data_IF_303375027186
#
_entry.id   IF_303375027186
#
_cell.length_a   1.000
_cell.length_b   1.000
_cell.length_c   1.000
_cell.angle_alpha   90.00
_cell.angle_beta   90.00
_cell.angle_gamma   90.00
#
_symmetry.space_group_name_H-M   'P 1'
#
loop_
_entity.id
_entity.type
_entity.pdbx_description
1 polymer ?
#
# COMPACT_ATOMS: atom_id res chain seq x y z
N UNK A 1 12.52 5.91 -5.24
CA UNK A 1 11.79 4.90 -3.80
C UNK A 1 12.07 3.67 -4.33
N UNK A 2 12.12 2.64 -3.54
CA UNK A 2 12.20 1.56 -3.94
C UNK A 2 10.72 1.07 -4.89
N UNK A 3 10.97 0.34 -5.94
CA UNK A 3 10.13 -0.13 -6.86
C UNK A 3 9.41 -1.35 -5.66
N UNK A 4 8.14 -1.37 -5.42
CA UNK A 4 7.41 -2.80 -5.03
C UNK A 4 7.22 -3.33 -5.77
N UNK A 5 8.20 -4.04 -6.73
CA UNK A 5 8.01 -5.23 -7.70
C UNK A 5 7.46 -6.76 -6.62
N UNK A 6 6.26 -7.49 -7.70
CA UNK A 6 6.13 -8.67 -6.99
C UNK A 6 7.19 -9.84 -6.30
N UNK A 7 8.45 -9.36 -6.47
CA UNK A 7 9.55 -10.32 -6.47
C UNK A 7 9.58 -10.07 -4.72
N UNK A 8 9.30 -8.90 -3.87
CA UNK A 8 9.35 -8.10 -2.66
C UNK A 8 8.39 -9.27 -2.21
N UNK A 9 7.80 -9.51 -2.56
CA UNK A 9 6.82 -10.30 -1.71
C UNK A 9 6.98 -11.89 -1.61
N UNK A 10 7.94 -12.45 -2.53
CA UNK A 10 8.46 -14.16 -2.41
C UNK A 10 9.41 -13.86 -1.20
N UNK A 11 10.05 -12.80 -1.17
CA UNK A 11 11.22 -12.61 -0.55
C UNK A 11 11.30 -12.38 0.78
N UNK A 12 9.72 -11.68 1.30
CA UNK A 12 9.06 -11.70 2.30
C UNK A 12 8.52 -12.99 2.77
N UNK A 13 8.56 -13.69 2.24
CA UNK A 13 7.57 -14.86 2.44
C UNK A 13 8.48 -15.89 2.37
N UNK A 14 9.90 -16.25 2.15
CA UNK A 14 10.95 -16.93 2.22
C UNK A 14 11.51 -16.40 3.20
N UNK A 15 11.63 -15.33 3.73
CA UNK A 15 12.05 -15.04 5.04
C UNK A 15 11.36 -15.31 6.33
N UNK A 16 9.99 -15.02 6.52
CA UNK A 16 9.09 -15.69 7.02
C UNK A 16 9.00 -17.08 7.00
N UNK A 17 9.62 -18.31 6.29
CA UNK A 17 9.70 -19.36 6.07
C UNK A 17 11.49 -20.02 5.79
N UNK A 18 12.12 -19.18 6.92
CA UNK A 18 13.84 -19.36 6.20
C UNK A 18 14.19 -20.79 7.32
N UNK A 19 13.51 -21.21 8.44
CA UNK A 19 14.03 -22.44 8.43
C UNK A 19 13.59 -23.60 7.57
N UNK A 20 12.25 -23.87 6.89
CA UNK A 20 11.74 -24.60 5.79
C UNK A 20 12.78 -24.29 4.25
N UNK A 21 13.21 -23.06 4.32
CA UNK A 21 13.70 -22.80 3.20
C UNK A 21 15.35 -23.46 3.18
N UNK A 22 15.94 -23.09 4.05
CA UNK A 22 17.19 -23.47 4.66
C UNK A 22 17.05 -25.50 4.56
N UNK A 23 16.60 -25.95 5.31
CA UNK A 23 16.05 -26.94 5.21
C UNK A 23 15.53 -28.30 3.96
N UNK A 24 15.09 -27.51 3.12
CA UNK A 24 14.84 -27.83 2.01
C UNK A 24 16.76 -28.26 1.20
N UNK A 25 17.12 -26.80 1.12
CA UNK A 25 18.18 -26.49 0.40
C UNK A 25 19.47 -27.57 1.01
N UNK A 26 19.26 -27.91 2.44
CA UNK A 26 20.11 -28.72 3.58
C UNK A 26 19.61 -30.52 2.49
N UNK A 27 18.70 -30.54 2.29
CA UNK A 27 17.99 -31.78 1.95
C UNK A 27 18.37 -32.02 0.10
N UNK A 28 18.43 -31.17 -0.34
CA UNK A 28 19.34 -31.09 -1.64
C UNK A 28 20.55 -31.61 -1.98
N UNK A 29 21.13 -30.87 -1.02
CA UNK A 29 22.83 -31.16 -0.65
C UNK A 29 23.21 -32.41 -0.22
N UNK A 30 22.23 -33.18 0.75
CA UNK A 30 22.65 -34.48 0.90
C UNK A 30 21.62 -35.90 0.20
N UNK A 31 20.88 -35.37 -0.60
CA UNK A 31 19.83 -36.36 -1.22
C UNK A 31 20.20 -36.26 -3.13
N UNK A 32 20.65 -35.02 -3.08
CA UNK A 32 20.71 -34.78 -4.70
C UNK A 32 19.58 -34.76 -5.41
N UNK A 33 17.98 -34.36 -4.40
CA UNK A 33 16.33 -34.86 -4.90
C UNK A 33 15.93 -33.20 -4.90
N UNK A 34 16.23 -32.48 -6.38
CA UNK A 34 15.92 -31.48 -6.71
C UNK A 34 14.35 -31.30 -6.95
N UNK A 35 13.83 -32.55 -6.66
CA UNK A 35 12.12 -32.21 -7.08
C UNK A 35 11.26 -31.57 -5.49
N UNK A 36 11.76 -32.19 -4.42
CA UNK A 36 11.45 -31.66 -2.65
C UNK A 36 11.47 -29.99 -3.11
N UNK A 37 12.60 -29.62 -3.51
CA UNK A 37 13.22 -28.04 -3.53
C UNK A 37 12.07 -27.32 -4.70
N UNK A 38 12.01 -28.04 -5.65
CA UNK A 38 11.30 -27.34 -6.81
C UNK A 38 9.71 -26.83 -6.14
N UNK A 39 9.19 -28.25 -5.45
CA UNK A 39 7.80 -28.24 -4.91
C UNK A 39 7.68 -26.87 -4.14
N UNK A 40 8.76 -27.23 -3.19
CA UNK A 40 8.59 -26.30 -1.89
C UNK A 40 8.53 -24.84 -2.84
N UNK A 41 9.55 -24.61 -3.49
CA UNK A 41 9.70 -23.42 -4.17
C UNK A 41 8.19 -22.64 -4.89
N UNK A 42 7.33 -23.83 -5.94
CA UNK A 42 6.21 -23.37 -6.48
C UNK A 42 5.14 -23.49 -5.43
N UNK A 43 5.04 -23.95 -4.42
CA UNK A 43 4.33 -23.71 -3.11
C UNK A 43 4.37 -22.76 -2.62
N UNK A 44 5.52 -21.95 -2.51
CA UNK A 44 6.01 -20.39 -1.79
C UNK A 44 5.54 -19.20 -2.58
N UNK A 45 5.56 -19.41 -4.50
CA UNK A 45 5.28 -18.69 -5.51
C UNK A 45 3.18 -18.43 -4.88
N UNK A 46 3.15 -20.04 -5.49
CA UNK A 46 1.83 -20.21 -4.94
C UNK A 46 1.04 -19.51 -4.17
N UNK A 47 1.36 -19.46 -2.59
CA UNK A 47 0.69 -18.88 -1.88
C UNK A 47 1.07 -17.30 -1.39
N UNK A 48 2.13 -16.91 -2.32
CA UNK A 48 2.60 -15.58 -2.89
C UNK A 48 1.91 -14.82 -3.52
N UNK A 49 1.87 -15.20 -4.65
CA UNK A 49 0.55 -15.13 -5.59
C UNK A 49 -0.96 -14.75 -5.05
N UNK A 50 -1.52 -15.78 -4.58
CA UNK A 50 -2.55 -15.34 -3.46
C UNK A 50 -2.53 -14.34 -2.33
N UNK A 51 -1.57 -14.42 -1.38
CA UNK A 51 -1.66 -13.53 -1.10
C UNK A 51 -1.58 -12.03 -2.15
N UNK A 52 -1.07 -11.93 -2.80
CA UNK A 52 -0.75 -10.43 -3.75
C UNK A 52 -2.09 -10.20 -4.35
N UNK A 53 -2.65 -11.82 -5.02
CA UNK A 53 -4.57 -11.20 -5.72
C UNK A 53 -5.17 -11.13 -4.46
N UNK A 54 -5.32 -11.54 -2.83
CA UNK A 54 -6.12 -11.07 -2.23
C UNK A 54 -5.92 -9.57 -1.65
N UNK A 55 -4.73 -9.21 -1.11
CA UNK A 55 -4.65 -7.53 -1.45
C UNK A 55 -4.46 -7.05 -2.56
N UNK A 56 -4.29 -7.44 -3.84
CA UNK A 56 -5.00 -5.99 -4.83
C UNK A 56 -6.47 -6.06 -4.73
N UNK A 57 -7.39 -7.18 -4.11
CA UNK A 57 -9.02 -7.00 -4.42
C UNK A 57 -9.45 -6.32 -3.17
N UNK A 58 -8.79 -6.54 -2.10
CA UNK A 58 -8.80 -5.17 -1.07
C UNK A 58 -8.56 -3.72 -1.19
N UNK A 59 -7.30 -3.60 -2.25
CA UNK A 59 -7.27 -2.52 -2.72
C UNK A 59 -8.12 -1.56 -3.62
N UNK A 60 -8.94 -2.84 -4.89
CA UNK A 60 -10.26 -2.25 -5.48
C UNK A 60 -10.96 -2.13 -4.71
N UNK A 61 -11.35 -2.81 -3.50
CA UNK A 61 -12.78 -2.30 -2.77
C UNK A 61 -12.72 -1.46 -2.00
N UNK A 62 -11.46 -0.88 -1.75
CA UNK A 62 -11.15 0.08 -0.56
C UNK A 62 -11.21 1.19 -1.66
N UNK A 63 -10.70 1.25 -2.98
CA UNK A 63 -10.90 2.41 -4.11
C UNK A 63 -12.56 2.70 -4.45
N UNK A 64 -13.16 1.46 -4.23
CA UNK A 64 -14.84 1.94 -5.10
C UNK A 64 -15.55 2.40 -3.71
N UNK A 65 -15.30 1.87 -2.87
CA UNK A 65 -15.81 2.71 -1.57
C UNK A 65 -15.27 4.33 -1.32
N UNK A 66 -14.08 4.16 -1.51
CA UNK A 66 -13.80 5.89 -1.47
C UNK A 66 -14.01 6.89 -2.42
N UNK A 67 -14.27 6.37 -3.65
CA UNK A 67 -14.61 6.96 -4.45
C UNK A 67 -16.47 7.07 -4.55
N UNK A 68 -17.10 6.24 -3.91
CA UNK A 68 -18.65 6.49 -3.77
C UNK A 68 -18.50 7.24 -2.79
N UNK A 69 -17.91 7.56 -1.90
CA UNK A 69 -17.80 8.89 -0.47
C UNK A 69 -17.34 9.73 -1.34
N UNK A 70 -16.74 10.27 -2.13
CA UNK A 70 -16.04 11.32 -3.03
C UNK A 70 -16.88 11.85 -3.71
N UNK A 71 -17.98 11.19 -4.92
CA UNK A 71 -18.77 11.47 -5.73
C UNK A 71 -20.33 12.13 -4.76
N UNK A 72 -20.28 12.23 -3.49
CA UNK A 72 -21.14 12.60 -2.71
C UNK A 72 -20.95 14.32 -2.00
N UNK A 73 -19.47 14.56 -2.29
CA UNK A 73 -19.12 15.64 -2.02
C UNK A 73 -19.42 17.03 -2.91
N UNK A 74 -20.08 16.41 -4.20
CA UNK A 74 -20.73 17.59 -5.26
C UNK A 74 -19.47 18.86 -5.39
N UNK A 75 -19.09 19.75 -5.23
CA UNK A 75 -18.19 20.72 -6.19
C UNK A 75 -16.62 20.45 -5.52
N UNK A 76 -16.81 19.85 -4.65
CA UNK A 76 -15.57 19.46 -4.05
C UNK A 76 -14.86 18.03 -4.39
N UNK A 77 -15.34 17.11 -4.63
CA UNK A 77 -15.11 16.01 -5.58
C UNK A 77 -13.95 16.12 -6.23
N UNK A 78 -14.15 16.78 -7.34
CA UNK A 78 -13.13 16.74 -8.40
C UNK A 78 -11.34 16.90 -7.53
N UNK A 79 -11.34 18.10 -6.38
CA UNK A 79 -9.88 18.11 -6.16
C UNK A 79 -9.60 16.66 -5.02
N UNK A 80 -10.27 16.49 -4.18
CA UNK A 80 -10.76 15.28 -3.23
C UNK A 80 -10.14 14.45 -3.83
N UNK A 81 -10.95 13.67 -5.01
CA UNK A 81 -10.55 12.51 -6.09
C UNK A 81 -9.18 13.07 -6.46
N UNK A 82 -8.25 13.91 -7.18
CA UNK A 82 -6.88 14.42 -7.19
C UNK A 82 -5.88 14.18 -5.96
N UNK A 83 -6.35 14.53 -4.98
CA UNK A 83 -5.11 14.05 -3.64
C UNK A 83 -5.42 13.00 -3.55
N UNK A 84 -6.52 12.15 -3.89
CA UNK A 84 -6.50 10.27 -3.28
C UNK A 84 -5.59 9.63 -4.08
N UNK A 85 -6.06 9.96 -5.40
CA UNK A 85 -5.09 9.62 -6.71
C UNK A 85 -3.60 9.76 -6.20
N UNK A 86 -3.03 10.66 -6.41
CA UNK A 86 -1.63 10.77 -5.35
C UNK A 86 -1.59 10.33 -4.53
N UNK A 87 -2.45 10.18 -3.10
CA UNK A 87 -2.24 9.41 -1.85
C UNK A 87 -2.05 7.55 -2.35
N UNK A 88 -2.85 7.25 -3.09
CA UNK A 88 -2.11 5.74 -3.63
C UNK A 88 -1.04 5.75 -4.00
N UNK A 89 -0.29 6.48 -4.55
CA UNK A 89 0.76 6.56 -5.31
C UNK A 89 2.07 6.57 -4.11
N UNK A 90 1.52 7.15 -3.36
CA UNK A 90 2.53 7.45 -2.07
C UNK A 90 1.26 7.48 -0.74
N UNK A 91 1.11 7.18 0.50
CA UNK A 91 0.53 7.01 1.10
C UNK A 91 0.54 7.78 2.49
N UNK A 92 1.71 8.49 2.49
CA UNK A 92 1.81 9.58 3.28
C UNK A 92 2.48 10.95 2.62
N UNK A 93 1.87 11.68 2.75
CA UNK A 93 1.62 13.02 2.31
C UNK A 93 1.78 14.58 3.37
N UNK A 94 2.24 15.56 2.82
CA UNK A 94 2.53 16.78 3.48
C UNK A 94 1.43 17.82 2.69
N UNK A 95 0.91 18.62 3.25
CA UNK A 95 0.33 19.93 2.42
C UNK A 95 0.71 20.57 1.24
N UNK A 96 2.29 20.41 1.49
CA UNK A 96 3.40 21.17 0.82
C UNK A 96 2.86 20.85 -0.67
N UNK A 97 3.59 19.46 -0.20
CA UNK A 97 3.74 18.28 -1.01
C UNK A 97 2.39 18.34 -2.26
N UNK A 98 1.24 17.69 -1.90
CA UNK A 98 0.10 18.49 -2.52
C UNK A 98 -0.59 19.25 -3.16
N UNK A 99 -0.14 20.44 -2.35
CA UNK A 99 -0.21 21.62 -3.16
C UNK A 99 0.98 21.62 -4.44
N UNK A 100 2.19 21.15 -4.44
CA UNK A 100 3.42 21.23 -5.59
C UNK A 100 2.70 20.41 -6.15
N UNK A 101 1.96 18.99 -6.43
CA UNK A 101 2.26 18.04 -6.96
C UNK A 101 0.59 18.15 -8.10
N UNK A 102 -0.08 19.13 -7.13
CA UNK A 102 -1.51 19.21 -7.77
C UNK A 102 -1.78 20.85 -8.55
N UNK A 103 -0.72 21.16 -8.47
CA UNK A 103 -0.68 22.66 -8.63
C UNK A 103 -2.15 23.36 -7.98
N UNK A 104 -1.88 23.45 -6.61
CA UNK A 104 -3.08 23.63 -5.85
C UNK A 104 -2.61 24.85 -5.22
N UNK A 105 -3.61 26.08 -4.66
CA UNK A 105 -3.10 26.45 -3.64
C UNK A 105 -3.23 26.18 -2.30
N UNK A 106 -1.67 26.57 -1.20
CA UNK A 106 -1.41 26.28 -0.34
C UNK A 106 -3.40 26.25 0.79
N UNK A 107 -4.36 26.98 0.39
CA UNK A 107 -5.61 27.37 0.81
C UNK A 107 -6.20 25.76 0.29
N UNK A 108 -6.34 25.72 -0.88
CA UNK A 108 -6.82 24.61 -1.79
C UNK A 108 -6.36 23.08 -0.90
N UNK A 109 -5.39 23.10 -0.95
CA UNK A 109 -4.45 22.27 -0.29
C UNK A 109 -4.68 22.05 1.00
N UNK A 110 -4.74 22.60 1.99
CA UNK A 110 -5.26 22.34 3.59
C UNK A 110 -7.08 21.96 3.50
N UNK A 111 -7.46 22.92 2.81
CA UNK A 111 -9.22 22.85 2.03
C UNK A 111 -9.68 20.93 1.82
N UNK A 112 -8.40 20.66 1.28
CA UNK A 112 -8.84 19.79 0.91
C UNK A 112 -8.53 18.20 1.67
N UNK A 113 -7.18 18.69 2.29
CA UNK A 113 -6.98 17.45 3.05
C UNK A 113 -7.90 17.64 4.75
N UNK A 114 -8.54 18.65 5.34
CA UNK A 114 -9.76 19.14 6.18
C UNK A 114 -10.81 17.69 5.85
N UNK A 115 -11.34 18.32 4.56
CA UNK A 115 -12.41 17.03 4.00
C UNK A 115 -12.31 15.60 3.77
N UNK A 116 -11.14 15.23 3.48
CA UNK A 116 -10.36 13.84 3.93
C UNK A 116 -10.15 13.02 5.41
N UNK A 117 -9.93 14.35 6.02
CA UNK A 117 -10.24 14.11 7.50
C UNK A 117 -11.49 13.87 8.29
N UNK A 118 -11.82 14.61 7.76
CA UNK A 118 -13.47 14.80 8.02
C UNK A 118 -14.13 13.60 7.58
N UNK A 119 -13.96 12.78 6.45
CA UNK A 119 -13.76 11.73 5.63
C UNK A 119 -13.59 10.52 6.60
N UNK A 120 -12.53 10.41 7.53
CA UNK A 120 -11.81 9.56 8.46
C UNK A 120 -10.67 8.80 6.75
N UNK A 121 -10.90 9.34 5.93
CA UNK A 121 -9.71 8.66 4.99
C UNK A 121 -8.24 9.28 5.44
N UNK A 122 -7.91 10.24 5.90
CA UNK A 122 -6.72 10.57 6.28
C UNK A 122 -6.68 11.19 7.83
N UNK A 123 -5.59 10.78 8.59
CA UNK A 123 -4.93 10.97 9.84
C UNK A 123 -3.84 11.76 9.52
N UNK A 124 -3.52 12.48 10.47
CA UNK A 124 -2.36 13.35 10.45
C UNK A 124 -1.60 12.50 11.72
N UNK A 125 -0.30 12.25 11.41
CA UNK A 125 0.71 11.55 12.22
C UNK A 125 1.74 12.01 13.04
N UNK A 126 1.58 12.84 12.98
CA UNK A 126 3.15 13.78 12.93
C UNK A 126 3.36 14.75 14.65
N UNK A 127 1.93 15.07 15.23
CA UNK A 127 1.62 15.59 16.00
C UNK A 127 2.13 17.18 16.05
N UNK A 128 2.84 17.64 15.19
CA UNK A 128 3.48 19.17 14.88
C UNK A 128 2.27 20.36 14.33
N UNK A 129 2.39 21.27 14.74
CA UNK A 129 1.95 22.50 13.71
C UNK A 129 2.60 23.05 12.75
N UNK A 130 3.36 22.75 12.45
CA UNK A 130 3.99 22.88 11.01
C UNK A 130 4.31 21.83 10.29
N UNK A 131 4.28 21.81 8.91
CA UNK A 131 4.74 20.45 8.17
C UNK A 131 4.18 19.29 8.31
N UNK A 132 2.58 19.56 8.79
CA UNK A 132 1.94 17.84 9.20
C UNK A 132 1.96 17.06 8.25
N UNK A 133 1.81 15.87 8.83
CA UNK A 133 2.26 14.56 7.98
C UNK A 133 0.95 14.08 8.28
N UNK A 134 -0.29 13.14 6.39
CA UNK A 134 -1.03 12.85 6.86
C UNK A 134 -0.85 11.30 5.98
N UNK A 135 -1.40 10.02 6.41
CA UNK A 135 -1.61 8.99 5.91
C UNK A 135 -3.09 8.75 5.90
N UNK A 136 -3.06 7.45 4.79
CA UNK A 136 -4.26 6.99 4.96
C UNK A 136 -4.13 5.84 5.25
N UNK A 137 -4.76 5.56 6.63
CA UNK A 137 -4.29 4.68 7.09
C UNK A 137 -5.03 3.05 7.18
N UNK A 138 -6.04 3.62 6.26
CA UNK A 138 -6.99 2.18 6.09
C UNK A 138 -5.88 1.26 4.96
N UNK A 139 -5.65 2.17 3.54
CA UNK A 139 -5.11 1.53 2.62
C UNK A 139 -3.31 1.10 2.74
N UNK A 140 -2.72 2.01 4.14
CA UNK A 140 -1.21 1.27 4.47
C UNK A 140 -1.60 0.38 4.92
N UNK A 141 -2.22 -0.20 6.00
CA UNK A 141 -2.83 -1.11 7.02
C UNK A 141 -2.82 -2.46 5.68
N UNK A 142 -3.44 -2.59 4.47
CA UNK A 142 -3.32 -3.14 3.55
C UNK A 142 -2.03 -4.19 3.35
N UNK A 143 -1.37 -3.51 3.66
CA UNK A 143 0.61 -3.83 2.88
C UNK A 143 1.26 -4.01 4.76
N UNK A 144 0.71 -4.13 5.69
CA UNK A 144 1.54 -4.89 6.66
C UNK A 144 0.88 -6.59 7.08
#
# INVERSE_FOLDING_TARGET
>A
GPRRDPCLYLTTHLKKTRGAYYGALDRVRATSDLDQWIRFFLVAVAETARQATDTFNQILALRKRTDERIQRLGRAAPNVARVVDCIYRKPVVTARELAQRLNFTPTTANRTIRTLMDLGILEEISGRQRNRRYIYTEYFRLFL
#
